data_IF_456509690047
#
_entry.id   IF_456509690047
#
_cell.length_a   1.000
_cell.length_b   1.000
_cell.length_c   1.000
_cell.angle_alpha   90.00
_cell.angle_beta   90.00
_cell.angle_gamma   90.00
#
_symmetry.space_group_name_H-M   'P 1'
#
loop_
_entity.id
_entity.type
_entity.pdbx_description
1 polymer ?
#
# COMPACT_ATOMS: atom_id res chain seq x y z
N UNK A 1 21.35 -11.79 20.46
CA UNK A 1 20.33 -12.10 19.88
C UNK A 1 19.35 -10.46 19.64
N UNK A 2 19.20 -10.03 17.85
CA UNK A 2 18.72 -9.40 17.93
C UNK A 2 17.18 -9.65 17.55
N UNK A 3 16.68 -8.86 18.60
CA UNK A 3 14.93 -9.38 18.79
C UNK A 3 14.20 -7.68 18.55
N UNK A 4 13.26 -7.38 17.54
CA UNK A 4 13.18 -6.76 17.10
C UNK A 4 10.92 -6.39 17.06
N UNK A 5 10.65 -5.98 18.01
CA UNK A 5 9.11 -6.36 17.84
C UNK A 5 8.05 -5.29 17.10
N UNK A 6 7.23 -5.38 16.51
CA UNK A 6 6.45 -4.31 16.14
C UNK A 6 4.69 -4.25 16.62
N UNK A 7 4.55 -3.33 17.38
CA UNK A 7 3.91 -3.57 18.21
C UNK A 7 2.68 -2.19 18.28
N UNK A 8 1.31 -2.43 18.93
CA UNK A 8 0.51 -1.44 18.84
C UNK A 8 -0.08 -1.24 19.83
N UNK A 9 -0.12 -0.11 20.60
CA UNK A 9 -0.85 0.17 21.97
C UNK A 9 -1.98 0.14 21.70
N UNK A 10 -2.69 -1.01 23.07
CA UNK A 10 -4.53 -1.09 22.64
C UNK A 10 -4.67 0.14 23.21
N UNK A 11 -5.86 0.93 22.45
CA UNK A 11 -6.37 2.25 22.68
C UNK A 11 -7.51 2.12 22.65
N UNK A 12 -8.61 2.96 23.64
CA UNK A 12 -10.46 2.78 23.81
C UNK A 12 -10.67 4.09 23.69
N UNK A 13 -9.51 4.84 23.66
CA UNK A 13 -10.37 6.99 22.82
C UNK A 13 -10.99 7.47 21.73
N UNK A 14 -10.73 6.40 21.17
CA UNK A 14 -10.95 6.45 19.82
C UNK A 14 -10.55 7.14 18.77
N UNK A 15 -8.77 7.15 19.26
CA UNK A 15 -7.86 8.34 18.21
C UNK A 15 -7.08 7.10 17.37
N UNK A 16 -6.59 7.41 16.61
CA UNK A 16 -5.42 6.12 15.90
C UNK A 16 -4.45 5.47 16.97
N UNK A 17 -4.49 4.65 17.07
CA UNK A 17 -3.60 3.47 18.44
C UNK A 17 -2.35 3.92 17.78
N UNK A 18 -1.22 4.15 18.69
CA UNK A 18 0.44 4.56 18.17
C UNK A 18 0.86 3.23 18.24
N UNK A 19 1.62 3.26 16.90
CA UNK A 19 2.24 1.78 16.84
C UNK A 19 4.03 2.28 17.14
N UNK A 20 4.80 0.96 17.09
CA UNK A 20 5.85 1.33 17.72
C UNK A 20 7.08 0.12 16.83
N UNK A 21 8.17 0.70 16.77
CA UNK A 21 9.15 -1.23 16.58
C UNK A 21 9.77 -0.82 17.96
N UNK A 22 10.30 -1.95 18.36
CA UNK A 22 11.15 -2.33 19.55
C UNK A 22 12.21 -3.09 19.36
N UNK A 23 13.41 -2.61 19.31
CA UNK A 23 14.63 -3.79 19.37
C UNK A 23 15.60 -3.50 20.44
N UNK A 24 15.95 -5.03 20.90
CA UNK A 24 16.60 -5.05 21.75
C UNK A 24 18.02 -5.39 21.16
N UNK A 25 19.28 -4.10 21.42
CA UNK A 25 20.63 -4.55 20.75
C UNK A 25 21.54 -3.87 21.70
N UNK A 26 22.03 -5.26 21.60
CA UNK A 26 23.55 -4.67 22.54
C UNK A 26 23.48 -4.59 23.83
N UNK A 27 22.36 -4.94 24.60
CA UNK A 27 21.73 -4.99 25.95
C UNK A 27 21.08 -3.36 25.94
N UNK A 28 20.85 -2.41 24.95
CA UNK A 28 19.83 -1.79 25.05
C UNK A 28 18.74 -1.80 24.07
N UNK A 29 17.66 -0.77 24.87
CA UNK A 29 16.27 -1.12 24.20
C UNK A 29 16.10 0.30 23.45
N UNK A 30 15.84 0.00 21.41
CA UNK A 30 15.95 1.21 21.15
C UNK A 30 14.28 1.19 20.60
N UNK A 31 13.29 2.18 20.64
CA UNK A 31 12.37 2.42 20.15
C UNK A 31 11.60 3.25 19.23
N UNK A 32 11.04 2.74 18.09
CA UNK A 32 10.66 3.89 16.75
C UNK A 32 9.02 3.91 17.08
N UNK A 33 8.99 5.00 16.94
CA UNK A 33 7.39 5.67 16.86
C UNK A 33 7.12 5.50 15.16
N UNK A 34 5.90 5.06 15.04
CA UNK A 34 5.17 5.31 13.64
C UNK A 34 4.17 6.14 13.46
N UNK A 35 4.93 7.49 13.42
CA UNK A 35 4.47 8.86 14.03
C UNK A 35 4.75 9.72 12.57
N UNK A 36 3.77 10.13 11.39
CA UNK A 36 3.89 10.99 10.66
C UNK A 36 2.48 12.13 10.45
N UNK A 37 2.64 13.36 10.76
CA UNK A 37 1.18 14.38 10.94
C UNK A 37 0.71 14.01 9.45
N UNK A 38 -0.49 14.30 10.29
CA UNK A 38 -1.56 14.23 8.82
C UNK A 38 -2.81 14.77 9.18
N UNK A 39 -3.24 15.79 7.92
CA UNK A 39 -4.62 16.59 8.02
C UNK A 39 -5.45 15.85 6.84
N UNK A 40 -5.34 14.50 7.00
CA UNK A 40 -6.26 13.65 6.25
C UNK A 40 -8.02 13.60 6.53
N UNK A 41 -8.64 14.13 5.76
CA UNK A 41 -10.09 14.10 6.29
C UNK A 41 -10.71 13.18 6.50
N UNK A 42 -10.27 12.04 6.39
CA UNK A 42 -10.69 10.40 6.46
C UNK A 42 -9.51 9.59 6.89
N UNK A 43 -8.64 10.68 7.49
CA UNK A 43 -7.51 9.73 8.36
C UNK A 43 -7.79 7.98 9.27
N UNK A 44 -8.93 8.80 10.07
CA UNK A 44 -9.43 7.85 11.06
C UNK A 44 -10.31 6.53 10.33
N UNK A 45 -10.43 6.50 9.36
CA UNK A 45 -11.06 5.40 8.91
C UNK A 45 -10.40 4.78 7.79
N UNK A 46 -9.08 5.15 7.63
CA UNK A 46 -8.08 4.45 6.54
C UNK A 46 -7.11 4.03 7.47
N UNK A 47 -6.72 4.29 8.39
CA UNK A 47 -5.30 4.43 9.44
C UNK A 47 -5.87 3.44 10.86
N UNK A 48 -5.87 2.16 10.11
CA UNK A 48 -6.74 0.50 11.35
C UNK A 48 -5.21 0.40 12.03
N UNK A 49 -4.29 1.41 12.07
CA UNK A 49 -3.06 0.83 12.70
C UNK A 49 -2.27 -0.78 11.84
N UNK A 50 -1.98 -1.74 12.56
CA UNK A 50 -1.11 -2.86 12.03
C UNK A 50 -2.14 -3.52 11.14
N UNK A 51 -1.64 -3.38 9.59
CA UNK A 51 -2.36 -4.39 8.65
C UNK A 51 -1.24 -5.15 8.32
N UNK A 52 -1.61 -6.91 8.16
CA UNK A 52 -0.62 -7.80 7.18
C UNK A 52 -0.97 -7.35 6.25
N UNK A 53 -0.16 -7.59 4.83
CA UNK A 53 -0.42 -7.24 3.64
C UNK A 53 0.48 -8.56 3.55
N UNK A 54 -0.44 -10.01 3.49
CA UNK A 54 0.17 -11.03 2.83
C UNK A 54 1.70 -11.70 3.53
N UNK A 55 2.23 -12.62 2.60
CA UNK A 55 3.75 -12.37 3.31
C UNK A 55 4.57 -11.33 2.78
N UNK A 56 4.51 -10.29 2.40
CA UNK A 56 5.72 -9.30 2.40
C UNK A 56 5.81 -8.70 3.50
N UNK A 57 4.90 -7.90 4.18
CA UNK A 57 5.19 -7.69 5.56
C UNK A 57 3.75 -6.72 6.02
N UNK A 58 3.59 -5.90 7.05
CA UNK A 58 3.31 -5.20 7.37
C UNK A 58 3.07 -3.51 7.34
N UNK A 59 1.96 -2.86 6.90
CA UNK A 59 1.38 -1.58 6.42
C UNK A 59 1.00 -1.19 7.75
N UNK A 60 1.54 0.08 8.30
CA UNK A 60 1.06 0.87 9.61
C UNK A 60 0.57 2.35 9.11
N UNK A 61 -0.94 2.41 8.92
CA UNK A 61 -1.66 3.22 8.45
C UNK A 61 -1.59 3.54 7.36
N UNK A 62 -0.92 3.02 6.41
CA UNK A 62 -0.66 3.14 4.99
C UNK A 62 0.28 4.00 5.10
N UNK A 63 0.97 4.29 5.59
CA UNK A 63 2.11 5.27 5.83
C UNK A 63 3.23 5.04 5.93
N UNK A 64 3.77 3.13 6.46
CA UNK A 64 4.34 2.99 6.61
C UNK A 64 4.74 1.66 6.01
N UNK A 65 5.71 0.78 5.83
CA UNK A 65 5.92 -0.42 5.36
C UNK A 65 6.99 -1.02 6.06
N UNK A 66 6.48 -2.05 6.71
CA UNK A 66 7.54 -2.81 7.62
C UNK A 66 7.70 -4.40 6.72
N UNK A 67 8.95 -4.68 5.98
CA UNK A 67 8.94 -6.11 5.28
C UNK A 67 9.12 -6.96 6.17
N UNK A 68 8.84 -8.37 6.24
CA UNK A 68 8.73 -9.45 6.95
C UNK A 68 10.08 -10.09 7.40
N UNK A 69 11.14 -10.13 6.47
CA UNK A 69 12.10 -10.84 6.81
C UNK A 69 13.14 -9.87 7.55
N UNK A 70 13.59 -8.66 7.17
CA UNK A 70 14.80 -7.73 8.33
C UNK A 70 13.99 -6.68 8.74
N UNK A 71 12.86 -6.33 9.04
CA UNK A 71 12.19 -5.48 9.69
C UNK A 71 12.42 -3.78 9.05
N UNK A 72 13.00 -4.13 8.05
CA UNK A 72 13.26 -2.73 7.49
C UNK A 72 12.12 -2.06 7.13
N UNK A 73 12.33 -0.69 7.46
CA UNK A 73 10.88 0.33 7.27
C UNK A 73 11.32 0.89 6.22
N UNK A 74 9.68 1.21 5.45
CA UNK A 74 9.68 2.05 4.26
C UNK A 74 8.81 3.13 4.23
N UNK A 75 9.08 4.47 4.05
CA UNK A 75 7.94 5.97 4.17
C UNK A 75 7.49 4.95 2.62
N UNK A 76 5.90 4.81 3.08
CA UNK A 76 5.27 4.96 1.83
C UNK A 76 5.08 6.08 1.33
N UNK A 77 4.89 6.34 -0.23
CA UNK A 77 5.38 7.87 -0.81
C UNK A 77 3.56 7.78 -0.78
N UNK A 78 2.89 9.75 0.12
CA UNK A 78 1.40 9.59 -0.03
C UNK A 78 1.58 10.62 -1.29
N UNK A 79 0.23 10.29 -1.34
CA UNK A 79 -0.70 10.77 -2.67
C UNK A 79 -0.54 12.73 -2.62
N UNK A 80 -0.57 13.08 -1.90
CA UNK A 80 -0.74 14.59 -1.35
C UNK A 80 0.31 14.21 0.03
N UNK A 81 1.29 15.27 0.26
CA UNK A 81 2.34 14.75 1.62
C UNK A 81 1.87 15.35 2.36
N UNK A 82 0.46 16.27 2.71
CA UNK A 82 0.47 16.38 4.18
C UNK A 82 -0.73 15.72 4.38
N UNK A 83 -1.78 14.67 3.64
CA UNK A 83 -2.22 13.37 3.74
C UNK A 83 -1.95 12.37 4.11
N UNK A 84 -2.29 11.80 4.93
CA UNK A 84 -2.22 10.01 4.59
C UNK A 84 -2.84 9.44 3.63
N UNK A 85 -2.55 8.60 2.51
CA UNK A 85 -2.97 7.88 1.90
C UNK A 85 -4.81 7.27 2.42
N UNK A 86 -5.29 8.21 1.69
CA UNK A 86 -7.16 7.84 1.94
C UNK A 86 -7.62 6.82 1.60
N UNK A 87 -6.91 5.96 1.39
CA UNK A 87 -7.15 4.56 0.89
C UNK A 87 -7.51 3.51 1.20
N UNK A 88 -8.19 1.79 1.36
CA UNK A 88 -7.92 0.72 1.39
C UNK A 88 -7.02 -0.13 0.31
N UNK A 89 -6.32 -0.41 1.27
CA UNK A 89 -5.16 -1.46 0.94
C UNK A 89 -5.96 -2.47 -0.39
N UNK A 90 -5.45 -2.71 -1.16
CA UNK A 90 -6.11 -3.58 -2.41
C UNK A 90 -5.29 -4.77 -2.47
N UNK A 91 -4.15 -4.49 -2.70
CA UNK A 91 -2.96 -5.68 -2.98
C UNK A 91 -1.21 -5.10 -3.26
N UNK A 92 -0.65 -6.23 -3.68
CA UNK A 92 1.01 -5.72 -3.67
C UNK A 92 0.97 -6.73 -4.94
N UNK A 93 2.17 -5.99 -5.79
CA UNK A 93 1.91 -6.83 -6.90
C UNK A 93 3.28 -7.77 -6.98
N UNK A 94 3.43 -8.91 -7.90
CA UNK A 94 3.91 -10.25 -7.40
C UNK A 94 5.15 -10.52 -7.12
N UNK A 95 6.12 -9.24 -7.34
CA UNK A 95 7.70 -8.62 -6.77
C UNK A 95 7.38 -8.35 -5.22
N UNK A 96 6.06 -8.32 -5.00
CA UNK A 96 5.80 -7.13 -3.95
C UNK A 96 6.77 -5.67 -3.36
N UNK A 97 6.92 -5.10 -4.55
CA UNK A 97 7.73 -3.93 -4.49
C UNK A 97 6.56 -2.93 -4.71
N UNK A 98 5.44 -2.84 -5.20
CA UNK A 98 4.11 -1.88 -5.13
C UNK A 98 3.54 -2.01 -4.69
N UNK A 99 2.65 -1.60 -4.03
CA UNK A 99 1.20 -1.04 -3.33
C UNK A 99 0.43 -0.65 -3.60
N UNK A 100 -0.94 -1.36 -3.72
CA UNK A 100 -1.67 -0.91 -4.28
C UNK A 100 -2.66 -0.04 -3.48
N UNK A 101 -3.40 1.01 -3.21
CA UNK A 101 -5.01 1.22 -2.91
C UNK A 101 -5.46 2.06 -3.90
N UNK A 102 -7.09 1.74 -3.55
CA UNK A 102 -8.37 1.78 -3.89
C UNK A 102 -8.95 3.39 -3.05
N UNK A 103 -8.73 4.19 -3.85
CA UNK A 103 -9.02 5.47 -3.48
C UNK A 103 -10.11 6.03 -4.71
N UNK A 104 -11.25 5.91 -4.19
CA UNK A 104 -12.83 6.40 -4.83
C UNK A 104 -12.45 5.62 -5.88
N UNK A 105 -12.85 6.30 -7.20
CA UNK A 105 -13.02 5.91 -8.30
C UNK A 105 -11.30 5.27 -8.86
N UNK A 106 -10.52 5.63 -8.26
CA UNK A 106 -8.81 5.21 -8.73
C UNK A 106 -7.94 4.04 -7.83
N UNK A 107 -7.29 3.49 -8.61
CA UNK A 107 -6.24 2.95 -8.06
C UNK A 107 -4.88 3.76 -7.94
N UNK A 108 -4.91 4.25 -6.93
CA UNK A 108 -2.90 4.82 -6.67
C UNK A 108 -2.00 3.58 -6.42
N UNK A 109 -0.99 3.36 -6.62
CA UNK A 109 0.11 2.45 -6.57
C UNK A 109 1.20 3.18 -6.71
N UNK A 110 2.01 2.52 -5.17
CA UNK A 110 3.46 3.53 -4.79
C UNK A 110 4.59 2.15 -4.89
N UNK A 111 5.56 2.14 -5.63
CA UNK A 111 7.22 1.74 -5.87
C UNK A 111 7.27 1.44 -4.18
N UNK A 112 7.40 1.45 -3.22
CA UNK A 112 7.74 1.50 -1.73
C UNK A 112 9.68 1.99 -1.63
N UNK A 113 10.11 1.02 -2.71
CA UNK A 113 11.39 1.42 -2.96
C UNK A 113 12.29 2.25 -3.39
N UNK A 114 11.60 2.82 -4.43
CA UNK A 114 11.83 4.05 -5.21
C UNK A 114 11.23 5.17 -5.40
N UNK A 115 9.92 4.96 -4.92
CA UNK A 115 9.20 6.12 -4.73
C UNK A 115 8.25 6.66 -5.80
N UNK A 116 8.72 5.65 -6.92
CA UNK A 116 7.51 5.76 -8.17
C UNK A 116 6.43 5.34 -8.02
N UNK A 117 5.37 6.32 -8.29
CA UNK A 117 3.93 6.09 -8.49
C UNK A 117 3.64 5.90 -9.23
N UNK A 118 2.24 5.44 -9.64
CA UNK A 118 1.00 5.72 -10.43
C UNK A 118 0.03 5.07 -10.47
N UNK A 119 -1.38 6.22 -10.83
CA UNK A 119 -2.60 6.38 -10.64
C UNK A 119 -3.37 6.07 -11.61
N UNK A 120 -4.21 4.78 -11.58
CA UNK A 120 -4.67 4.19 -12.55
C UNK A 120 -6.33 4.49 -12.09
N UNK A 121 -7.04 4.58 -13.23
CA UNK A 121 -8.62 5.17 -12.87
C UNK A 121 -9.35 3.70 -13.45
N UNK A 122 -10.34 3.51 -12.64
CA UNK A 122 -10.82 2.29 -12.72
C UNK A 122 -11.74 2.07 -14.17
N UNK A 123 -12.13 1.37 -14.46
CA UNK A 123 -13.17 1.85 -15.52
C UNK A 123 -14.60 2.03 -15.36
N UNK A 124 -15.40 2.81 -16.50
CA UNK A 124 -16.70 2.93 -16.46
C UNK A 124 -17.43 2.37 -15.75
N UNK A 125 -17.45 1.38 -15.85
CA UNK A 125 -18.40 -0.54 -15.94
C UNK A 125 -17.82 -1.15 -14.14
N UNK A 126 -16.71 -0.49 -13.74
CA UNK A 126 -16.14 -1.02 -12.12
C UNK A 126 -17.48 -1.52 -11.46
N UNK A 127 -17.43 -1.67 -10.59
CA UNK A 127 -18.50 -1.86 -9.54
C UNK A 127 -18.52 -0.62 -8.32
N UNK A 128 -19.23 -0.32 -7.35
CA UNK A 128 -19.36 0.56 -6.62
C UNK A 128 -18.99 0.28 -5.29
N UNK A 129 -19.27 -1.12 -5.03
CA UNK A 129 -19.30 -1.47 -3.61
C UNK A 129 -17.54 -2.40 -3.93
N UNK A 130 -17.36 -1.54 -2.88
CA UNK A 130 -15.61 -2.09 -2.13
C UNK A 130 -15.25 -3.62 -2.43
N UNK A 131 -15.93 -5.03 -1.89
CA UNK A 131 -15.95 -6.07 -2.09
C UNK A 131 -15.91 -6.57 -3.92
N UNK A 132 -16.39 -6.00 -4.45
CA UNK A 132 -17.24 -6.38 -5.56
C UNK A 132 -16.29 -5.46 -6.41
N UNK A 133 -15.40 -4.65 -6.16
CA UNK A 133 -14.43 -3.99 -6.64
C UNK A 133 -13.44 -4.36 -6.96
N UNK A 134 -12.72 -5.36 -5.63
CA UNK A 134 -11.96 -6.59 -5.26
C UNK A 134 -12.01 -7.63 -6.27
N UNK A 135 -12.99 -8.26 -6.36
CA UNK A 135 -13.49 -9.11 -7.01
C UNK A 135 -13.19 -8.71 -8.79
N UNK A 136 -13.92 -7.73 -9.15
CA UNK A 136 -13.87 -7.01 -10.50
C UNK A 136 -11.75 -6.71 -10.84
N UNK A 137 -11.31 -6.36 -10.38
CA UNK A 137 -9.87 -5.95 -10.23
C UNK A 137 -8.71 -6.82 -10.63
N UNK A 138 -9.59 -8.55 -9.66
CA UNK A 138 -8.44 -9.55 -10.07
C UNK A 138 -8.80 -9.91 -11.42
N UNK A 139 -9.96 -9.78 -11.50
CA UNK A 139 -10.35 -10.44 -13.24
C UNK A 139 -9.91 -9.38 -14.31
N UNK A 140 -10.18 -7.97 -14.19
CA UNK A 140 -9.71 -7.38 -15.35
C UNK A 140 -9.01 -6.62 -15.19
N UNK A 141 -7.68 -6.50 -14.41
CA UNK A 141 -6.84 -5.91 -14.49
C UNK A 141 -5.31 -7.00 -14.32
N UNK A 142 -4.10 -6.52 -15.06
CA UNK A 142 -2.79 -7.19 -14.82
C UNK A 142 -1.93 -6.40 -14.23
N UNK A 143 -0.99 -6.75 -13.40
CA UNK A 143 0.61 -6.03 -13.30
C UNK A 143 1.78 -6.40 -14.52
N UNK A 144 2.02 -4.99 -14.73
CA UNK A 144 2.76 -4.54 -16.03
C UNK A 144 4.14 -3.54 -15.96
N UNK A 145 4.82 -4.26 -16.65
CA UNK A 145 6.28 -4.12 -16.23
C UNK A 145 6.05 -2.66 -16.89
N UNK A 146 6.85 -1.25 -16.34
CA UNK A 146 6.93 -0.03 -16.87
C UNK A 146 8.58 -0.01 -17.68
N UNK A 147 8.85 0.77 -18.16
CA UNK A 147 10.03 1.04 -18.72
C UNK A 147 11.72 1.38 -17.41
N UNK A 148 11.43 1.23 -16.32
CA UNK A 148 12.17 0.76 -15.45
C UNK A 148 12.16 -0.19 -14.85
N UNK A 149 11.43 -1.01 -15.47
CA UNK A 149 11.02 -2.74 -14.72
C UNK A 149 10.01 -2.42 -13.59
N UNK A 150 9.28 -1.64 -13.38
CA UNK A 150 8.36 -1.31 -12.22
C UNK A 150 6.96 -2.00 -12.13
N UNK A 151 6.48 -3.07 -11.52
CA UNK A 151 5.49 -3.41 -11.88
C UNK A 151 4.09 -2.78 -11.22
N UNK A 152 3.14 -2.19 -11.88
CA UNK A 152 2.12 -1.37 -12.01
C UNK A 152 0.85 -2.71 -12.61
N UNK A 153 0.03 -2.35 -11.85
CA UNK A 153 -1.65 -2.59 -11.82
C UNK A 153 -2.38 -1.89 -12.94
N UNK A 154 -2.74 -2.48 -14.10
CA UNK A 154 -3.57 -1.82 -15.16
C UNK A 154 -4.40 -2.58 -15.29
N UNK A 155 -5.50 -1.68 -16.38
CA UNK A 155 -6.37 -2.13 -16.64
C UNK A 155 -6.39 -3.09 -18.07
N UNK A 156 -6.64 -4.36 -18.04
CA UNK A 156 -6.79 -5.16 -19.46
C UNK A 156 -7.74 -4.79 -20.17
N UNK A 157 -7.78 -4.45 -21.35
CA UNK A 157 -8.89 -4.11 -22.38
C UNK A 157 -9.15 -5.71 -22.39
N UNK A 158 -9.41 -6.38 -23.09
CA UNK A 158 -9.94 -7.45 -23.43
C UNK A 158 -10.38 -8.14 -24.99
N UNK A 159 -11.07 -6.41 -25.12
CA UNK A 159 -11.85 -5.95 -26.57
C UNK A 159 -10.25 -5.10 -27.23
N UNK A 160 -9.69 -5.31 -27.10
CA UNK A 160 -8.89 -3.95 -27.79
C UNK A 160 -8.37 -4.77 -29.47
N UNK A 161 -8.81 -4.51 -30.13
CA UNK A 161 -8.25 -4.78 -31.47
C UNK A 161 -7.00 -4.16 -31.64
N UNK A 162 -6.45 -5.40 -31.67
CA UNK A 162 -4.46 -5.07 -32.03
C UNK A 162 -4.48 -4.99 -33.34
N UNK A 163 -3.77 -3.43 -33.73
CA UNK A 163 -3.54 -3.76 -35.38
C UNK A 163 -2.46 -4.61 -35.48
N UNK A 164 -2.58 -5.26 -36.18
CA UNK A 164 -1.92 -6.30 -36.69
C UNK A 164 -0.31 -5.02 -36.76
N UNK A 165 0.23 -4.34 -37.36
CA UNK A 165 0.86 -3.42 -37.97
C UNK A 165 2.30 -3.21 -36.63
N UNK A 166 1.42 -3.58 -35.13
CA UNK A 166 2.36 -3.11 -34.00
C UNK A 166 3.47 -4.50 -33.71
N UNK A 167 3.28 -5.65 -34.32
CA UNK A 167 4.17 -6.96 -34.73
C UNK A 167 5.41 -6.90 -36.15
N UNK A 168 5.86 -5.29 -35.89
CA UNK A 168 7.06 -5.22 -36.68
C UNK A 168 8.73 -5.35 -36.05
#
# INVERSE_FOLDING_TARGET
QKTTLLVQIADNSGLIAPSYLLTVKDGGLEVLSFYRPSAGAQDERYSRGINRVGGAGYLVDNDFFVTNVNAKVYLVKRQKDEERIQGHFLMMSPDRQTIAFLIGDSIYQVHYTTDDTYVQKLAVNAPKQIPAVYEWIQENYAFEKNKKGISFLKYKDDDRVVDISEFK
#
